data_IF_398097161048
#
_entry.id   IF_398097161048
#
_cell.length_a   1.000
_cell.length_b   1.000
_cell.length_c   1.000
_cell.angle_alpha   90.00
_cell.angle_beta   90.00
_cell.angle_gamma   90.00
#
_symmetry.space_group_name_H-M   'P 1'
#
loop_
_entity.id
_entity.type
_entity.pdbx_description
1 polymer ?
#
# COMPACT_ATOMS: atom_id res chain seq x y z
N UNK A 1 -14.54 -18.62 6.54
CA UNK A 1 -13.60 -17.72 6.40
C UNK A 1 -14.06 -16.85 8.27
N UNK A 2 -13.60 -17.74 8.87
CA UNK A 2 -13.54 -17.14 10.68
C UNK A 2 -12.80 -15.54 10.58
N UNK A 3 -13.24 -14.55 11.20
CA UNK A 3 -12.55 -13.58 11.30
C UNK A 3 -12.50 -13.13 12.64
N UNK A 4 -11.22 -12.97 12.86
CA UNK A 4 -10.89 -12.24 14.32
C UNK A 4 -9.92 -11.45 14.50
N UNK A 5 -9.87 -10.33 15.80
CA UNK A 5 -9.40 -9.15 15.73
C UNK A 5 -8.20 -9.42 15.77
N UNK A 6 -7.46 -7.97 15.52
CA UNK A 6 -5.47 -8.34 15.34
C UNK A 6 -4.91 -8.04 17.10
N UNK A 7 -4.44 -9.21 17.33
CA UNK A 7 -3.52 -9.18 18.90
C UNK A 7 -2.37 -9.16 17.99
N UNK A 8 -1.77 -9.21 17.14
CA UNK A 8 -0.78 -9.16 16.29
C UNK A 8 -0.14 -8.53 15.62
N UNK A 9 0.26 -6.76 15.57
CA UNK A 9 0.56 -6.35 14.96
C UNK A 9 2.01 -6.44 14.42
N UNK A 10 1.97 -5.61 12.96
CA UNK A 10 3.05 -6.11 12.56
C UNK A 10 4.50 -5.08 13.07
N UNK A 11 5.69 -5.23 13.49
CA UNK A 11 6.98 -4.71 13.56
C UNK A 11 7.31 -3.29 12.55
N UNK A 12 7.84 -2.50 13.15
CA UNK A 12 8.16 -1.33 12.01
C UNK A 12 7.29 -0.67 11.26
N UNK A 13 6.25 -0.49 11.42
CA UNK A 13 4.75 0.62 11.79
C UNK A 13 5.55 1.97 12.61
N UNK A 14 4.62 3.10 12.28
CA UNK A 14 4.72 4.01 12.98
C UNK A 14 3.43 3.88 14.25
N UNK A 15 3.07 4.20 15.33
CA UNK A 15 2.32 4.29 16.02
C UNK A 15 0.96 4.52 15.86
N UNK A 16 0.66 5.79 14.50
CA UNK A 16 0.00 5.58 13.88
C UNK A 16 -0.50 4.63 13.00
N UNK A 17 -0.20 3.86 12.37
CA UNK A 17 0.10 2.82 11.34
C UNK A 17 -0.24 1.13 12.37
N UNK A 18 0.53 1.44 13.07
CA UNK A 18 0.23 -0.03 14.17
C UNK A 18 -1.32 0.17 15.10
N UNK A 19 -1.48 1.42 15.56
CA UNK A 19 -2.67 1.64 15.91
C UNK A 19 -4.17 1.19 14.82
N UNK A 20 -3.85 2.03 13.58
CA UNK A 20 -4.92 1.94 12.43
C UNK A 20 -5.17 0.34 12.70
N UNK A 21 -3.99 -0.16 12.03
CA UNK A 21 -4.00 -2.09 12.22
C UNK A 21 -4.37 -2.69 13.03
N UNK A 22 -4.44 -2.41 14.20
CA UNK A 22 -4.99 -2.96 15.38
C UNK A 22 -6.04 -3.00 15.56
N UNK A 23 -6.82 -1.06 15.41
CA UNK A 23 -8.23 -0.86 15.88
C UNK A 23 -8.64 -1.56 14.59
N UNK A 24 -9.06 -1.44 13.40
CA UNK A 24 -9.75 -1.84 12.01
C UNK A 24 -9.35 -2.62 10.74
N UNK A 25 -8.25 -3.12 11.45
CA UNK A 25 -7.91 -4.44 10.77
C UNK A 25 -8.36 -5.80 11.16
N UNK A 26 -8.70 -6.79 10.35
CA UNK A 26 -9.09 -7.84 10.31
C UNK A 26 -8.20 -9.20 9.88
N UNK A 27 -8.01 -10.41 10.57
CA UNK A 27 -7.81 -11.30 10.13
C UNK A 27 -8.64 -12.20 9.69
N UNK A 28 -8.11 -12.97 8.40
CA UNK A 28 -9.16 -14.00 7.59
C UNK A 28 -8.07 -15.04 7.83
N UNK A 29 -8.35 -16.34 7.80
CA UNK A 29 -7.71 -17.80 7.81
C UNK A 29 -7.34 -17.79 6.35
N UNK A 30 -5.97 -17.97 6.10
CA UNK A 30 -5.29 -18.40 4.98
C UNK A 30 -4.42 -19.38 4.91
N UNK A 31 -4.62 -20.23 3.64
CA UNK A 31 -3.65 -21.82 3.59
C UNK A 31 -2.26 -21.09 3.59
N UNK A 32 -1.28 -22.07 4.60
CA UNK A 32 0.05 -21.59 4.91
C UNK A 32 0.56 -22.03 3.41
N UNK A 33 2.05 -21.16 2.83
CA UNK A 33 2.55 -21.37 1.64
C UNK A 33 3.53 -22.53 2.46
N UNK A 34 4.04 -22.92 3.27
CA UNK A 34 5.08 -24.12 3.66
C UNK A 34 4.36 -25.13 3.00
N UNK A 35 3.27 -25.61 3.34
CA UNK A 35 2.28 -26.69 2.33
C UNK A 35 2.57 -26.79 1.43
N UNK A 36 2.87 -26.02 0.34
CA UNK A 36 2.86 -26.01 -1.08
C UNK A 36 4.64 -25.58 -1.61
N UNK A 37 5.45 -25.57 -0.14
CA UNK A 37 7.32 -25.76 -0.68
C UNK A 37 7.67 -26.43 -1.84
N UNK A 38 7.49 -28.33 -1.05
CA UNK A 38 7.65 -29.35 -2.64
C UNK A 38 6.81 -28.94 -3.73
N UNK A 39 5.90 -28.60 -3.74
CA UNK A 39 5.04 -28.25 -4.86
C UNK A 39 5.70 -27.37 -5.83
N UNK A 40 6.32 -26.21 -4.97
CA UNK A 40 6.70 -24.93 -5.80
C UNK A 40 8.44 -25.21 -6.15
N UNK A 41 8.70 -25.81 -5.30
CA UNK A 41 10.52 -26.58 -6.11
C UNK A 41 10.32 -27.20 -7.00
N UNK A 42 9.55 -28.24 -7.24
CA UNK A 42 9.10 -29.06 -8.58
C UNK A 42 8.98 -28.39 -9.67
N UNK A 43 8.64 -27.09 -9.14
CA UNK A 43 8.55 -25.93 -10.86
C UNK A 43 9.21 -25.16 -11.00
N UNK A 44 10.59 -25.60 -10.02
CA UNK A 44 12.14 -24.83 -10.76
C UNK A 44 11.41 -22.89 -9.78
N UNK A 45 10.68 -22.84 -8.88
CA UNK A 45 11.09 -21.94 -8.24
C UNK A 45 11.89 -21.56 -7.29
N UNK A 46 12.64 -20.43 -7.11
CA UNK A 46 14.14 -20.66 -6.59
C UNK A 46 13.47 -20.53 -4.38
N UNK A 47 14.68 -21.48 -3.74
CA UNK A 47 13.89 -21.69 -2.54
C UNK A 47 14.16 -19.89 -1.70
N UNK A 48 14.44 -18.93 -1.90
CA UNK A 48 14.82 -18.08 -1.72
C UNK A 48 13.59 -16.91 -2.06
N UNK A 49 12.71 -17.53 -2.93
CA UNK A 49 11.44 -16.95 -3.81
C UNK A 49 10.47 -17.52 -2.49
N UNK A 50 10.40 -18.55 -2.20
CA UNK A 50 9.72 -19.20 -1.63
C UNK A 50 9.73 -18.95 0.19
N UNK A 51 10.99 -19.10 0.40
CA UNK A 51 11.27 -18.09 1.97
C UNK A 51 10.88 -16.66 1.58
N UNK A 52 10.95 -15.96 0.70
CA UNK A 52 10.34 -14.65 0.67
C UNK A 52 8.42 -14.54 0.63
N UNK A 53 8.04 -15.52 0.23
CA UNK A 53 6.45 -15.75 0.30
C UNK A 53 5.93 -16.28 1.43
N UNK A 54 7.09 -17.01 2.50
CA UNK A 54 6.75 -17.10 3.95
C UNK A 54 6.78 -16.09 4.38
N UNK A 55 8.24 -15.58 4.13
CA UNK A 55 8.42 -13.74 5.54
C UNK A 55 7.05 -13.05 5.36
N UNK A 56 6.52 -13.04 3.59
CA UNK A 56 5.37 -11.95 3.56
C UNK A 56 3.91 -12.53 4.22
N UNK A 57 3.56 -13.82 3.95
CA UNK A 57 2.31 -14.55 4.82
C UNK A 57 2.47 -14.48 6.26
N UNK A 58 3.58 -14.92 6.93
CA UNK A 58 3.56 -14.97 8.17
C UNK A 58 3.38 -13.63 9.02
N UNK A 59 4.55 -12.29 8.12
CA UNK A 59 3.63 -11.12 8.70
C UNK A 59 2.33 -10.60 7.98
N UNK A 60 2.04 -10.38 6.39
CA UNK A 60 0.75 -9.80 6.57
C UNK A 60 -0.22 -10.70 6.11
N UNK A 61 -0.10 -12.46 5.98
CA UNK A 61 -1.35 -12.94 5.55
C UNK A 61 -2.28 -12.90 6.44
N UNK A 62 -3.36 -13.44 5.63
CA UNK A 62 -4.85 -12.79 6.14
C UNK A 62 -4.81 -11.96 6.65
N UNK A 63 -4.44 -10.92 6.17
CA UNK A 63 -4.50 -9.17 6.88
C UNK A 63 -5.81 -8.49 5.57
N UNK A 64 -7.07 -8.32 6.23
CA UNK A 64 -8.13 -7.36 5.77
C UNK A 64 -7.94 -6.00 6.38
N UNK A 65 -7.75 -4.86 5.06
CA UNK A 65 -7.66 -3.60 6.23
C UNK A 65 -9.01 -2.55 5.91
N UNK A 66 -8.89 -1.47 6.00
CA UNK A 66 -10.12 -0.61 5.21
C UNK A 66 -9.80 0.04 3.98
N UNK A 67 -10.31 -0.17 3.28
CA UNK A 67 -10.32 0.12 2.04
C UNK A 67 -9.75 1.80 1.80
N UNK A 68 -8.69 1.73 0.96
CA UNK A 68 -7.86 3.13 0.59
C UNK A 68 -8.65 3.90 -0.44
N UNK A 69 -8.17 5.24 -0.52
CA UNK A 69 -9.04 6.14 -1.05
C UNK A 69 -8.77 6.31 -2.55
N UNK A 70 -8.11 5.33 -3.12
CA UNK A 70 -7.61 4.84 -4.22
C UNK A 70 -7.40 3.10 -4.29
N UNK A 71 -7.27 2.99 -5.79
CA UNK A 71 -6.84 1.66 -6.31
C UNK A 71 -8.10 0.79 -6.03
N UNK A 72 -9.57 1.36 -6.02
CA UNK A 72 -10.58 0.69 -5.87
C UNK A 72 -10.31 0.04 -3.97
N UNK A 73 -9.91 0.57 -3.31
CA UNK A 73 -9.93 -0.29 -1.70
C UNK A 73 -8.44 -0.86 -1.74
N UNK A 74 -7.73 -1.30 -2.72
CA UNK A 74 -6.58 -2.26 -2.58
C UNK A 74 -6.50 -3.80 -2.58
N UNK A 75 -6.07 -4.54 -1.86
CA UNK A 75 -6.29 -5.84 -2.26
C UNK A 75 -7.54 -6.07 -1.13
N UNK A 76 -7.82 -7.25 -1.08
CA UNK A 76 -9.39 -7.35 -0.27
C UNK A 76 -8.81 -8.27 0.73
N UNK A 77 -8.06 -8.85 1.02
CA UNK A 77 -6.65 -9.22 1.96
C UNK A 77 -5.37 -9.42 1.25
N UNK A 78 -4.42 -9.32 1.99
CA UNK A 78 -3.15 -9.75 2.03
C UNK A 78 -2.85 -11.19 2.11
N UNK A 79 -2.25 -11.69 1.09
CA UNK A 79 -2.21 -13.23 0.85
C UNK A 79 -1.27 -13.48 -0.61
N UNK A 80 -0.32 -14.27 -0.50
CA UNK A 80 0.82 -14.19 -1.39
C UNK A 80 0.30 -15.53 -2.22
N UNK A 81 0.35 -14.92 -3.99
CA UNK A 81 -0.23 -16.41 -4.67
C UNK A 81 1.22 -16.73 -5.06
N UNK A 82 0.73 -17.69 -6.25
CA UNK A 82 1.51 -18.29 -6.61
C UNK A 82 2.86 -17.40 -7.46
N UNK A 83 4.10 -17.62 -7.20
CA UNK A 83 5.01 -16.64 -7.74
C UNK A 83 5.22 -17.10 -9.40
N UNK A 84 5.55 -15.83 -9.75
CA UNK A 84 5.74 -15.81 -11.21
C UNK A 84 7.05 -15.31 -11.59
N UNK A 85 7.83 -14.83 -12.58
CA UNK A 85 9.10 -14.79 -13.50
C UNK A 85 8.91 -14.21 -14.55
N UNK A 86 9.58 -13.07 -14.98
CA UNK A 86 9.79 -12.49 -16.18
C UNK A 86 11.48 -11.99 -15.98
N UNK A 87 11.50 -11.08 -16.77
CA UNK A 87 12.69 -10.34 -17.04
C UNK A 87 13.57 -9.15 -15.96
N UNK A 88 12.14 -9.02 -15.13
CA UNK A 88 12.73 -8.22 -13.80
C UNK A 88 12.97 -9.07 -12.91
N UNK A 89 12.68 -10.16 -12.27
CA UNK A 89 13.17 -11.25 -11.37
C UNK A 89 11.85 -12.19 -10.96
N UNK A 90 11.40 -12.56 -9.46
CA UNK A 90 10.61 -13.27 -9.14
C UNK A 90 9.11 -12.70 -8.53
N UNK A 91 8.44 -11.80 -8.90
CA UNK A 91 7.43 -11.77 -8.08
C UNK A 91 6.13 -12.48 -7.84
N UNK A 92 5.17 -12.02 -7.01
CA UNK A 92 4.21 -12.73 -6.89
C UNK A 92 2.92 -11.67 -6.31
N UNK A 93 1.74 -12.04 -6.32
CA UNK A 93 0.78 -10.99 -6.01
C UNK A 93 0.58 -10.50 -4.84
N UNK A 94 0.34 -9.77 -4.24
CA UNK A 94 0.22 -9.22 -2.69
C UNK A 94 -1.47 -10.10 -2.26
N UNK A 95 -2.04 -9.92 -3.11
CA UNK A 95 -3.44 -10.54 -2.77
C UNK A 95 -4.71 -10.59 -3.55
N UNK A 96 -5.85 -10.94 -3.54
CA UNK A 96 -6.70 -10.35 -4.91
C UNK A 96 -7.45 -9.30 -4.06
N UNK A 97 -7.71 -8.66 -5.48
CA UNK A 97 -8.14 -7.09 -5.33
C UNK A 97 -9.70 -7.24 -4.70
N UNK A 98 -10.50 -6.20 -4.22
CA UNK A 98 -12.00 -6.35 -3.66
C UNK A 98 -12.77 -6.03 -4.83
N UNK A 99 -12.59 -5.79 -6.27
CA UNK A 99 -12.85 -5.23 -7.26
C UNK A 99 -12.74 -6.23 -8.57
N UNK A 100 -13.13 -6.14 -9.90
CA UNK A 100 -12.55 -6.83 -10.72
C UNK A 100 -11.81 -5.47 -11.48
N UNK A 101 -10.45 -5.51 -11.51
CA UNK A 101 -9.77 -4.11 -12.02
C UNK A 101 -8.55 -4.65 -13.53
N UNK A 102 -8.31 -3.69 -13.54
CA UNK A 102 -7.45 -4.29 -14.85
C UNK A 102 -5.79 -4.34 -14.61
N UNK A 103 -5.49 -4.59 -13.10
CA UNK A 103 -4.12 -4.66 -12.78
C UNK A 103 -4.23 -5.68 -11.67
N UNK A 104 -3.31 -6.13 -10.89
CA UNK A 104 -2.90 -6.68 -9.94
C UNK A 104 -2.12 -6.51 -8.87
N UNK A 105 -2.35 -6.38 -7.63
CA UNK A 105 -1.53 -5.88 -6.89
C UNK A 105 -0.28 -6.86 -6.93
N UNK A 106 1.32 -6.46 -6.37
CA UNK A 106 2.32 -7.17 -6.59
C UNK A 106 3.04 -6.68 -5.74
N UNK A 107 3.77 -8.13 -4.93
CA UNK A 107 5.38 -7.41 -4.83
C UNK A 107 6.56 -8.05 -5.44
N UNK A 108 7.39 -6.77 -6.21
CA UNK A 108 8.56 -7.21 -6.91
C UNK A 108 9.31 -7.66 -6.09
N UNK A 109 10.74 -8.10 -6.93
CA UNK A 109 11.64 -8.75 -6.59
C UNK A 109 12.70 -8.41 -5.44
N UNK A 110 12.22 -7.18 -5.30
CA UNK A 110 13.08 -6.44 -4.28
C UNK A 110 12.48 -5.66 -3.60
N UNK A 111 10.56 -6.23 -3.08
CA UNK A 111 9.79 -6.10 -2.02
C UNK A 111 8.96 -4.84 -2.26
N UNK A 112 9.20 -4.10 -3.46
CA UNK A 112 8.41 -2.84 -3.48
C UNK A 112 6.59 -3.28 -3.43
N UNK A 113 5.82 -2.84 -3.09
CA UNK A 113 4.43 -2.46 -2.83
C UNK A 113 4.01 -1.99 -4.70
N UNK A 114 3.55 -2.84 -5.15
CA UNK A 114 3.15 -1.96 -6.74
C UNK A 114 1.79 -2.72 -7.09
N UNK A 115 1.70 -2.21 -8.23
CA UNK A 115 0.98 -2.85 -9.04
C UNK A 115 1.12 -3.10 -10.93
N UNK A 116 0.81 -4.98 -11.55
CA UNK A 116 1.07 -4.76 -12.21
C UNK A 116 0.09 -4.72 -13.15
N UNK A 117 0.19 -3.94 -14.18
CA UNK A 117 -1.44 -3.23 -15.52
C UNK A 117 -0.46 -3.56 -16.73
N UNK A 118 -0.58 -3.01 -17.54
CA UNK A 118 0.12 -3.19 -18.91
C UNK A 118 1.90 -2.63 -18.90
N UNK A 119 1.64 -1.94 -17.89
CA UNK A 119 3.53 -1.81 -16.91
C UNK A 119 3.53 -2.03 -15.22
N UNK A 120 4.59 -2.26 -15.29
CA UNK A 120 4.85 -2.73 -13.59
C UNK A 120 5.20 -1.29 -12.95
N UNK A 121 4.29 -0.98 -11.73
CA UNK A 121 4.22 0.62 -11.48
C UNK A 121 4.38 0.01 -9.93
N UNK A 122 5.82 0.58 -9.79
CA UNK A 122 6.25 0.51 -7.81
C UNK A 122 5.27 1.67 -7.15
N UNK A 123 4.24 1.36 -6.37
CA UNK A 123 3.57 2.53 -5.83
C UNK A 123 4.43 2.95 -4.06
N UNK A 124 5.15 1.83 -3.36
CA UNK A 124 5.91 2.44 -2.07
C UNK A 124 6.99 1.36 -2.32
N UNK A 125 7.94 1.58 -1.62
CA UNK A 125 8.92 0.97 -1.37
C UNK A 125 9.24 -0.74 -0.39
N UNK A 126 8.18 -0.20 0.11
CA UNK A 126 8.03 -1.91 1.15
C UNK A 126 6.34 -1.96 1.60
N UNK A 127 6.35 -3.19 1.75
CA UNK A 127 4.52 -2.92 2.33
C UNK A 127 3.93 -2.12 3.36
N UNK A 128 5.18 -2.21 4.21
CA UNK A 128 4.67 -1.43 5.45
C UNK A 128 4.46 0.23 5.10
N UNK A 129 5.39 0.59 3.51
CA UNK A 129 5.04 2.12 3.28
C UNK A 129 4.10 2.25 2.47
N UNK A 130 3.23 1.36 1.97
CA UNK A 130 2.09 1.29 1.58
C UNK A 130 0.81 1.15 2.83
N UNK A 131 1.09 0.26 3.82
CA UNK A 131 -0.12 0.38 5.02
C UNK A 131 0.49 1.77 5.32
N UNK A 132 1.52 2.23 5.82
CA UNK A 132 1.31 3.82 6.05
C UNK A 132 1.12 4.73 5.84
N UNK A 133 0.45 4.37 4.35
CA UNK A 133 -0.20 5.36 3.53
C UNK A 133 -1.84 5.27 3.98
N UNK A 134 -1.56 4.32 3.74
CA UNK A 134 -3.42 4.10 4.56
C UNK A 134 -3.76 4.47 5.39
N UNK A 135 -3.17 4.39 6.29
CA UNK A 135 -2.89 4.78 7.67
C UNK A 135 -3.28 6.51 7.94
N UNK A 136 -1.93 6.88 7.14
CA UNK A 136 -2.08 8.25 7.28
C UNK A 136 -3.69 8.79 6.58
N UNK A 137 -3.84 8.20 5.55
CA UNK A 137 -5.03 8.39 4.86
C UNK A 137 -6.23 8.42 5.08
N UNK A 138 -6.98 7.87 6.20
CA UNK A 138 -7.36 7.69 7.48
C UNK A 138 -7.48 8.32 8.13
N UNK A 139 -6.21 8.69 9.01
CA UNK A 139 -5.88 9.55 9.77
C UNK A 139 -6.25 10.57 9.39
N UNK A 140 -6.08 11.23 8.66
CA UNK A 140 -6.63 12.75 7.68
C UNK A 140 -7.55 13.40 7.58
N UNK A 141 -8.05 11.97 6.74
CA UNK A 141 -10.18 12.07 6.53
C UNK A 141 -10.38 12.14 7.76
N UNK A 142 -10.27 12.02 9.06
CA UNK A 142 -10.90 12.16 10.43
C UNK A 142 -10.84 13.47 10.85
N UNK A 143 -9.81 14.31 10.29
CA UNK A 143 -9.24 15.58 11.05
C UNK A 143 -9.83 17.11 10.32
N UNK A 144 -9.25 16.87 9.10
CA UNK A 144 -9.55 17.28 7.52
C UNK A 144 -10.87 18.24 7.58
N UNK A 145 -10.21 19.36 7.68
CA UNK A 145 -11.81 20.76 7.62
C UNK A 145 -12.31 20.13 5.97
N UNK A 146 -11.61 19.74 5.24
CA UNK A 146 -11.92 19.64 3.61
C UNK A 146 -11.22 19.05 2.81
N UNK A 147 -11.61 17.70 2.00
CA UNK A 147 -11.00 16.94 1.01
C UNK A 147 -11.17 17.04 -0.21
N UNK A 148 -10.12 17.65 -1.05
CA UNK A 148 -10.45 17.80 -2.18
C UNK A 148 -10.06 16.86 -3.63
N UNK A 149 -10.36 16.26 -4.59
CA UNK A 149 -9.75 15.64 -4.78
C UNK A 149 -9.76 16.40 -6.58
N UNK A 150 -8.62 15.94 -7.14
CA UNK A 150 -8.24 16.52 -8.37
C UNK A 150 -7.70 15.41 -9.09
N UNK A 151 -7.98 15.98 -10.46
CA UNK A 151 -7.75 14.30 -11.22
C UNK A 151 -7.15 15.21 -12.65
N UNK A 152 -6.08 14.27 -13.56
CA UNK A 152 -5.70 14.21 -14.71
C UNK A 152 -5.20 16.01 -14.74
N UNK A 153 -4.95 16.89 -15.57
CA UNK A 153 -4.00 17.98 -15.66
C UNK A 153 -4.48 19.60 -14.34
N UNK A 154 -5.23 18.76 -13.85
CA UNK A 154 -5.40 19.43 -12.32
C UNK A 154 -4.52 19.22 -11.42
N UNK A 155 -3.64 18.15 -11.47
CA UNK A 155 -2.71 18.31 -10.53
C UNK A 155 -1.55 18.97 -10.84
N UNK A 156 -1.07 19.58 -11.96
CA UNK A 156 -0.47 20.34 -12.70
C UNK A 156 -0.54 21.90 -11.93
N UNK A 157 -1.39 21.99 -11.32
CA UNK A 157 -1.85 23.43 -10.42
C UNK A 157 -0.91 22.96 -9.06
N UNK A 158 -0.79 21.78 -8.54
CA UNK A 158 -0.57 21.75 -6.97
C UNK A 158 1.04 22.74 -6.90
N UNK A 159 0.86 23.52 -6.03
CA UNK A 159 2.14 23.95 -5.51
C UNK A 159 2.82 23.32 -4.15
N UNK A 160 3.40 22.93 -4.12
CA UNK A 160 4.15 21.96 -3.40
C UNK A 160 5.56 22.90 -2.98
N UNK A 161 5.58 24.02 -3.09
CA UNK A 161 6.99 24.56 -2.71
C UNK A 161 6.28 24.81 -1.43
N UNK A 162 7.62 24.22 -0.33
CA UNK A 162 7.46 24.53 0.91
C UNK A 162 6.98 23.31 2.07
N UNK A 163 6.23 22.36 1.31
CA UNK A 163 5.93 20.97 1.69
C UNK A 163 7.02 20.02 1.63
N UNK A 164 6.92 19.59 2.58
CA UNK A 164 7.98 18.14 3.30
C UNK A 164 7.48 16.88 2.96
N UNK A 165 8.41 15.40 1.78
CA UNK A 165 8.31 14.56 2.20
C UNK A 165 7.52 13.93 2.56
N UNK A 166 6.49 13.02 3.39
CA UNK A 166 6.20 12.07 4.25
C UNK A 166 6.77 11.26 4.27
N UNK A 167 7.89 10.90 4.92
CA UNK A 167 9.40 9.85 4.25
C UNK A 167 8.76 8.81 4.97
N UNK A 168 7.41 8.28 5.80
CA UNK A 168 7.21 7.00 6.55
C UNK A 168 6.21 6.10 5.58
N UNK A 169 5.84 6.51 4.69
CA UNK A 169 5.14 5.84 3.28
C UNK A 169 6.22 5.83 2.25
N UNK A 170 7.18 5.76 2.57
CA UNK A 170 8.37 5.05 1.93
C UNK A 170 7.71 5.23 -0.56
N UNK A 171 6.96 6.91 -0.26
CA UNK A 171 6.19 6.87 -1.84
C UNK A 171 7.20 6.37 -2.38
N UNK A 172 6.65 6.22 -4.07
CA UNK A 172 7.40 6.05 -5.47
C UNK A 172 6.65 6.39 -6.27
N UNK A 173 6.18 6.09 -7.06
CA UNK A 173 4.97 6.36 -7.95
C UNK A 173 3.61 7.31 -6.82
N UNK A 174 3.64 6.62 -5.94
CA UNK A 174 2.21 6.91 -5.14
C UNK A 174 3.37 8.03 -3.74
N UNK A 175 3.26 9.51 -3.71
CA UNK A 175 3.87 10.12 -2.90
C UNK A 175 2.99 11.16 -2.08
N UNK A 176 3.31 11.33 -0.49
CA UNK A 176 2.87 12.09 0.25
C UNK A 176 3.22 13.42 0.47
N UNK A 177 2.72 14.29 0.52
CA UNK A 177 3.18 15.86 1.28
C UNK A 177 2.96 16.36 2.17
N UNK A 178 3.76 17.07 3.15
CA UNK A 178 3.03 17.96 4.17
C UNK A 178 2.97 18.90 4.12
N UNK A 179 2.47 20.16 4.59
CA UNK A 179 2.44 21.56 4.47
C UNK A 179 2.31 22.16 5.62
N UNK A 180 1.70 23.01 5.75
CA UNK A 180 2.00 24.08 6.97
C UNK A 180 0.38 23.47 8.00
N UNK A 181 -0.93 23.16 7.11
CA UNK A 181 -2.14 22.80 7.52
C UNK A 181 -2.96 21.87 6.72
N UNK A 182 -1.87 21.28 5.84
CA UNK A 182 -2.34 20.36 4.95
C UNK A 182 -1.63 19.22 4.31
N UNK A 183 -2.44 17.82 3.58
CA UNK A 183 -1.37 16.60 2.89
C UNK A 183 -1.71 16.70 2.03
N UNK A 184 -1.28 16.58 1.09
CA UNK A 184 -1.37 16.24 -0.33
C UNK A 184 -0.54 14.87 -0.96
N UNK A 185 -1.57 13.78 -1.17
CA UNK A 185 -1.46 12.67 -1.75
C UNK A 185 -1.46 12.35 -2.95
N UNK A 186 -0.52 12.21 -3.98
CA UNK A 186 -0.28 11.99 -5.23
C UNK A 186 -0.33 10.44 -5.13
N UNK A 187 -1.49 10.11 -5.87
CA UNK A 187 -1.54 8.82 -6.93
C UNK A 187 -0.66 8.97 -8.30
N UNK A 188 0.00 8.58 -9.01
CA UNK A 188 0.51 8.33 -10.19
C UNK A 188 0.95 6.82 -10.81
N UNK A 189 1.03 5.49 -9.97
CA UNK A 189 0.90 4.50 -10.17
C UNK A 189 -0.26 3.97 -11.18
N UNK A 190 -1.69 4.19 -11.30
CA UNK A 190 -2.28 3.47 -11.89
C UNK A 190 -2.06 4.57 -13.37
N UNK A 191 -1.94 5.55 -13.41
CA UNK A 191 -1.48 6.45 -14.84
C UNK A 191 -0.26 5.25 -15.54
N UNK A 192 0.43 5.15 -14.98
CA UNK A 192 1.93 4.57 -15.08
C UNK A 192 1.77 3.44 -14.97
N UNK A 193 0.85 2.32 -14.98
CA UNK A 193 0.92 1.22 -15.42
C UNK A 193 -0.07 0.71 -16.39
N UNK A 194 -1.22 1.80 -16.78
CA UNK A 194 -2.26 1.86 -17.64
C UNK A 194 -1.49 2.33 -18.75
N UNK A 195 -0.83 3.17 -18.95
CA UNK A 195 0.02 4.24 -19.63
C UNK A 195 -0.64 5.08 -20.12
N UNK A 196 -1.65 6.04 -19.07
CA UNK A 196 -2.68 6.52 -19.08
C UNK A 196 -2.50 8.03 -18.26
N UNK A 197 -1.56 8.89 -18.60
CA UNK A 197 -1.08 10.03 -17.91
C UNK A 197 -2.36 11.02 -17.40
N UNK A 198 -3.67 10.61 -18.01
CA UNK A 198 -4.86 11.69 -17.16
C UNK A 198 -5.33 10.78 -16.17
N UNK A 199 -5.22 9.90 -16.04
CA UNK A 199 -5.58 8.75 -14.43
C UNK A 199 -4.58 9.04 -13.40
N UNK A 200 -3.96 9.93 -13.52
CA UNK A 200 -3.10 10.50 -12.23
C UNK A 200 -4.15 11.47 -11.24
N UNK A 201 -4.42 10.63 -10.07
CA UNK A 201 -5.49 11.49 -9.12
C UNK A 201 -4.60 12.09 -7.81
N UNK A 202 -5.06 13.37 -7.50
CA UNK A 202 -4.26 13.65 -6.11
C UNK A 202 -5.42 14.19 -5.27
N UNK A 203 -5.07 13.59 -3.74
CA UNK A 203 -6.20 14.21 -2.64
C UNK A 203 -5.62 15.42 -1.66
N UNK A 204 -5.99 16.32 -1.28
CA UNK A 204 -5.57 17.08 -0.69
C UNK A 204 -6.49 17.32 0.52
N UNK A 205 -5.72 17.01 1.81
CA UNK A 205 -6.88 17.05 3.09
C UNK A 205 -6.24 18.41 3.84
N UNK A 206 -7.01 19.21 4.00
CA UNK A 206 -6.98 20.82 4.13
C UNK A 206 -7.44 21.19 5.45
N UNK A 207 -6.69 22.39 6.13
CA UNK A 207 -6.99 22.40 7.37
C UNK A 207 -6.87 21.99 8.77
N UNK A 208 -5.96 20.91 8.60
CA UNK A 208 -5.37 20.08 9.77
C UNK A 208 -4.84 21.02 10.60
N UNK A 209 -4.79 20.51 11.85
CA UNK A 209 -3.77 20.94 13.03
C UNK A 209 -2.70 20.31 13.35
N UNK A 210 -1.51 20.27 14.73
CA UNK A 210 -0.72 20.11 14.56
C UNK A 210 -0.69 17.95 14.40
N UNK A 211 -2.07 17.61 15.31
CA UNK A 211 -2.42 16.26 15.41
C UNK A 211 -2.80 15.95 14.04
N UNK A 212 -3.47 16.44 13.50
CA UNK A 212 -4.01 16.12 12.13
C UNK A 212 -2.24 15.70 11.07
N UNK A 213 -1.80 16.32 10.99
CA UNK A 213 -0.56 16.62 9.91
C UNK A 213 0.20 15.45 10.37
N UNK A 214 0.59 15.16 11.94
CA UNK A 214 1.69 14.05 12.74
C UNK A 214 1.42 13.31 13.42
N UNK A 215 0.21 13.21 13.77
CA UNK A 215 -0.39 12.28 14.95
C UNK A 215 0.29 10.77 14.92
N UNK A 216 0.73 10.35 15.46
CA UNK A 216 1.07 9.03 15.92
C UNK A 216 2.53 8.95 15.14
N UNK A 217 3.49 9.54 14.77
CA UNK A 217 4.75 10.00 13.95
C UNK A 217 5.61 10.65 15.01
N UNK A 218 6.95 10.30 16.09
CA UNK A 218 7.36 10.77 16.94
C UNK A 218 8.38 11.89 15.77
N UNK A 219 8.53 13.48 16.14
CA UNK A 219 9.21 14.19 15.76
C UNK A 219 10.44 13.72 15.10
N UNK A 220 11.33 13.35 14.14
CA UNK A 220 12.50 13.51 14.03
C UNK A 220 13.63 14.28 14.61
#
# INVERSE_FOLDING_TARGET
MEVHLINDVPDGLTRRAASFVGTHGVKADVRAVEDRRPWLLERGVPGEVIDRLYAFQRRWGGLVLPPGPQYDGGPGHLNPTSPEADSAGWWFEAGPPRTALPYAFVISPSGEFGIQGYEWAPLHATVEGWVQSLALSHHASLYAKQVTRLVGDGIESIDLTGYEPVREVKGLADTWWRGPDSLVALYTGEAAAMSFPRGRTALIYSGLDEWGLRGGVDGD
#
